data_IF_549457910407
#
_entry.id   IF_549457910407
#
_cell.length_a   1.000
_cell.length_b   1.000
_cell.length_c   1.000
_cell.angle_alpha   90.00
_cell.angle_beta   90.00
_cell.angle_gamma   90.00
#
_symmetry.space_group_name_H-M   'P 1'
#
loop_
_entity.id
_entity.type
_entity.pdbx_description
1 polymer ?
#
# COMPACT_ATOMS: atom_id res chain seq x y z
N UNK A 1 -4.08 -5.75 -18.03
CA UNK A 1 -3.58 -5.85 -19.50
C UNK A 1 -1.85 -5.04 -19.51
N UNK A 2 -1.82 -3.83 -19.21
CA UNK A 2 -0.45 -2.76 -18.91
C UNK A 2 0.29 -3.25 -18.50
N UNK A 3 0.06 -3.67 -17.64
CA UNK A 3 1.27 -4.36 -16.18
C UNK A 3 1.91 -5.60 -16.72
N UNK A 4 1.07 -6.59 -17.16
CA UNK A 4 1.53 -7.59 -17.83
C UNK A 4 2.21 -7.12 -18.96
N UNK A 5 2.11 -6.21 -19.85
CA UNK A 5 2.89 -6.28 -20.84
C UNK A 5 4.41 -5.33 -20.41
N UNK A 6 3.96 -4.10 -19.09
CA UNK A 6 5.63 -3.79 -18.97
C UNK A 6 6.25 -4.85 -17.86
N UNK A 7 5.89 -6.02 -17.55
CA UNK A 7 6.68 -7.52 -16.69
C UNK A 7 6.95 -8.06 -18.03
N UNK A 8 5.95 -7.98 -19.40
CA UNK A 8 6.64 -8.61 -20.74
C UNK A 8 7.71 -8.18 -20.92
N UNK A 9 7.48 -6.94 -21.59
CA UNK A 9 8.79 -5.48 -21.77
C UNK A 9 10.36 -5.57 -20.89
N UNK A 10 10.18 -6.00 -19.92
CA UNK A 10 11.38 -5.93 -19.05
C UNK A 10 11.45 -7.30 -18.77
N UNK A 11 10.82 -8.79 -19.35
CA UNK A 11 11.30 -10.02 -19.44
C UNK A 11 11.69 -9.96 -20.75
N UNK A 12 11.47 -9.34 -22.14
CA UNK A 12 11.98 -9.16 -22.94
C UNK A 12 13.54 -8.45 -23.39
N UNK A 13 13.64 -7.57 -22.38
CA UNK A 13 15.25 -6.98 -21.81
C UNK A 13 15.28 -7.23 -20.83
N UNK A 14 15.42 -8.75 -20.10
CA UNK A 14 15.97 -9.05 -19.30
C UNK A 14 16.69 -10.46 -20.33
N UNK A 15 15.70 -10.87 -21.02
CA UNK A 15 16.10 -12.06 -22.02
C UNK A 15 17.09 -11.80 -22.82
N UNK A 16 17.13 -10.66 -23.11
CA UNK A 16 17.73 -9.84 -24.40
C UNK A 16 19.53 -9.74 -23.40
N UNK A 17 19.33 -9.15 -22.42
CA UNK A 17 20.64 -9.05 -21.50
C UNK A 17 21.09 -10.38 -21.41
N UNK A 18 20.41 -11.42 -21.26
CA UNK A 18 21.01 -13.14 -20.63
C UNK A 18 21.42 -13.71 -21.79
N UNK A 19 21.23 -13.13 -22.91
CA UNK A 19 21.42 -13.89 -24.18
C UNK A 19 22.79 -12.79 -24.21
N UNK A 20 22.44 -11.63 -24.58
CA UNK A 20 23.60 -11.42 -24.37
C UNK A 20 24.89 -11.43 -24.02
N UNK A 21 25.07 -11.81 -22.08
CA UNK A 21 26.06 -12.27 -21.54
C UNK A 21 26.61 -13.08 -21.70
N UNK A 22 26.13 -14.57 -22.75
CA UNK A 22 27.05 -15.58 -22.79
C UNK A 22 26.87 -16.64 -22.15
N UNK A 23 25.97 -16.85 -21.34
CA UNK A 23 25.90 -17.63 -20.29
C UNK A 23 25.06 -19.03 -21.21
N UNK A 24 25.70 -19.68 -21.91
CA UNK A 24 25.67 -20.96 -22.26
C UNK A 24 25.29 -21.92 -20.79
N UNK A 25 24.06 -22.31 -20.55
CA UNK A 25 24.18 -23.50 -19.41
C UNK A 25 24.13 -24.75 -20.22
N UNK A 26 25.28 -25.39 -19.93
CA UNK A 26 24.58 -26.75 -20.72
C UNK A 26 23.91 -27.54 -20.22
N UNK A 27 23.27 -27.75 -20.82
CA UNK A 27 21.29 -28.66 -20.85
C UNK A 27 20.41 -28.52 -21.08
N UNK A 28 20.30 -26.94 -21.44
CA UNK A 28 18.96 -26.77 -22.01
C UNK A 28 18.63 -27.44 -23.63
N UNK A 29 18.03 -28.37 -23.81
CA UNK A 29 17.75 -29.26 -25.12
C UNK A 29 17.75 -28.23 -26.10
N UNK A 30 18.09 -27.97 -26.76
CA UNK A 30 18.14 -26.81 -28.50
C UNK A 30 17.65 -27.97 -29.09
N UNK A 31 16.00 -27.71 -29.29
CA UNK A 31 15.05 -28.19 -30.16
C UNK A 31 15.64 -27.55 -31.88
N UNK A 32 16.64 -28.15 -32.39
CA UNK A 32 16.82 -27.59 -33.84
C UNK A 32 15.73 -27.34 -34.66
N UNK A 33 15.58 -26.10 -34.80
CA UNK A 33 14.45 -24.81 -35.99
C UNK A 33 13.54 -24.31 -35.52
N UNK A 34 12.75 -23.88 -33.57
CA UNK A 34 12.64 -22.93 -33.60
C UNK A 34 13.21 -22.04 -32.28
N UNK A 35 13.37 -20.63 -32.50
CA UNK A 35 13.95 -20.15 -31.93
C UNK A 35 13.76 -19.92 -29.90
N UNK A 36 14.67 -20.50 -29.90
CA UNK A 36 14.72 -20.79 -27.84
C UNK A 36 13.61 -19.37 -27.48
N UNK A 37 12.66 -20.12 -27.28
CA UNK A 37 11.63 -18.84 -26.30
C UNK A 37 12.30 -19.05 -24.96
N UNK A 38 12.75 -18.38 -24.49
CA UNK A 38 13.27 -18.21 -23.20
C UNK A 38 11.58 -17.96 -22.97
N UNK A 39 11.51 -19.11 -21.69
CA UNK A 39 10.10 -19.04 -20.84
C UNK A 39 10.64 -18.64 -19.30
N UNK A 40 9.66 -18.02 -18.63
CA UNK A 40 9.88 -17.73 -17.74
C UNK A 40 10.85 -19.11 -16.22
N UNK A 41 10.55 -20.01 -16.57
CA UNK A 41 10.98 -21.10 -15.92
C UNK A 41 12.67 -21.44 -16.10
N UNK A 42 12.91 -20.82 -17.13
CA UNK A 42 14.41 -20.76 -17.43
C UNK A 42 15.40 -19.76 -16.62
N UNK A 43 14.39 -18.94 -16.07
CA UNK A 43 15.60 -17.94 -15.70
C UNK A 43 15.87 -17.95 -13.58
N UNK A 44 17.46 -17.91 -13.74
CA UNK A 44 17.85 -17.92 -12.24
C UNK A 44 17.03 -17.53 -11.34
N UNK A 45 16.81 -17.99 -10.10
CA UNK A 45 16.37 -17.45 -8.85
C UNK A 45 16.16 -16.20 -8.59
N UNK A 46 17.80 -15.60 -8.58
CA UNK A 46 18.34 -14.39 -8.32
C UNK A 46 17.44 -13.40 -9.08
N UNK A 47 17.14 -13.44 -10.18
CA UNK A 47 16.42 -12.44 -11.63
C UNK A 47 15.30 -12.61 -11.41
N UNK A 48 14.71 -14.11 -10.60
CA UNK A 48 13.20 -14.20 -10.47
C UNK A 48 12.81 -13.21 -9.11
N UNK A 49 13.70 -12.94 -8.07
CA UNK A 49 13.58 -12.62 -6.92
C UNK A 49 13.71 -10.61 -7.28
N UNK A 50 14.23 -10.57 -8.28
CA UNK A 50 14.76 -9.28 -8.84
C UNK A 50 13.15 -8.84 -9.27
N UNK A 51 12.72 -9.64 -10.13
CA UNK A 51 11.16 -9.16 -10.96
C UNK A 51 10.38 -9.13 -9.92
N UNK A 52 10.48 -9.88 -8.71
CA UNK A 52 9.36 -10.06 -7.40
C UNK A 52 9.21 -8.64 -6.65
N UNK A 53 10.53 -7.81 -6.78
CA UNK A 53 11.01 -6.95 -6.01
C UNK A 53 10.53 -5.72 -6.83
N UNK A 54 10.20 -5.84 -8.46
CA UNK A 54 9.51 -4.97 -9.12
C UNK A 54 7.96 -5.25 -9.05
N UNK A 55 7.63 -5.95 -9.12
CA UNK A 55 5.86 -6.27 -8.78
C UNK A 55 5.45 -5.73 -7.58
N UNK A 56 6.37 -6.00 -6.27
CA UNK A 56 6.21 -5.27 -4.54
C UNK A 56 5.63 -4.07 -4.85
N UNK A 57 5.89 -2.99 -5.89
CA UNK A 57 5.69 -1.98 -5.78
C UNK A 57 4.33 -1.43 -5.91
N UNK A 58 3.60 -0.50 -4.82
CA UNK A 58 2.43 -0.34 -4.57
C UNK A 58 1.98 0.23 -5.96
N UNK A 59 1.34 -0.40 -6.02
CA UNK A 59 -0.15 -0.02 -7.20
C UNK A 59 -0.97 0.82 -6.28
N UNK A 60 -1.03 2.62 -6.32
CA UNK A 60 -1.86 3.63 -5.30
C UNK A 60 -3.12 3.45 -6.23
N UNK A 61 -3.68 2.21 -6.27
CA UNK A 61 -4.98 2.41 -6.54
C UNK A 61 -5.78 2.35 -4.80
N UNK A 62 -6.23 4.41 -5.28
CA UNK A 62 -7.23 4.81 -4.21
C UNK A 62 -7.16 3.82 -2.81
N UNK A 63 -6.52 4.08 -1.70
CA UNK A 63 -6.77 3.33 -0.32
C UNK A 63 -7.86 4.29 0.10
N UNK A 64 -9.09 4.19 -0.09
CA UNK A 64 -10.36 5.19 0.41
C UNK A 64 -11.30 3.93 -0.54
N UNK A 65 -11.83 2.65 -0.20
CA UNK A 65 -12.68 1.79 -0.60
C UNK A 65 -12.13 0.51 -1.00
N UNK A 66 -12.90 -0.65 -0.33
CA UNK A 66 -13.52 -1.81 0.05
C UNK A 66 -11.94 -2.98 -0.20
N UNK A 67 -12.49 -3.34 1.05
CA UNK A 67 -11.28 -4.50 1.78
C UNK A 67 -10.78 -5.87 1.02
N UNK A 68 -9.79 -6.10 0.39
CA UNK A 68 -8.90 -6.90 0.50
C UNK A 68 -7.49 -7.03 -0.13
N UNK A 69 -6.34 -6.34 1.31
CA UNK A 69 -4.80 -6.84 0.78
C UNK A 69 -4.08 -7.51 1.51
N UNK A 70 -3.98 -8.30 1.26
CA UNK A 70 -2.79 -8.95 1.62
C UNK A 70 -1.58 -8.29 0.74
N UNK A 71 -0.98 -7.55 1.59
CA UNK A 71 0.06 -6.51 1.45
C UNK A 71 1.16 -6.75 0.40
N UNK A 72 0.81 -8.38 0.26
CA UNK A 72 2.09 -8.71 -1.48
C UNK A 72 1.21 -7.95 -2.80
N UNK A 73 2.11 -7.14 -3.24
CA UNK A 73 0.88 -6.22 -4.45
C UNK A 73 0.45 -7.48 -5.07
N UNK A 74 -0.77 -7.18 -5.60
CA UNK A 74 -1.77 -8.04 -6.03
C UNK A 74 -1.32 -8.53 -7.49
N UNK A 75 -0.70 -8.20 -7.94
CA UNK A 75 0.61 -8.51 -9.00
C UNK A 75 1.52 -9.94 -8.33
N UNK A 76 2.03 -9.20 -7.09
CA UNK A 76 3.34 -10.72 -7.04
C UNK A 76 2.14 -12.10 -6.34
N UNK A 77 1.37 -12.01 -5.40
CA UNK A 77 -0.13 -12.87 -5.38
C UNK A 77 -0.22 -13.70 -7.30
N UNK A 78 -0.95 -12.67 -7.77
CA UNK A 78 -1.18 -13.54 -9.11
C UNK A 78 -0.33 -14.09 -9.80
N UNK A 79 0.96 -13.41 -9.63
CA UNK A 79 2.31 -13.81 -10.26
C UNK A 79 2.93 -15.03 -9.62
N UNK A 80 2.54 -15.80 -8.43
CA UNK A 80 3.00 -16.55 -7.52
C UNK A 80 2.06 -17.92 -8.55
N UNK A 81 1.04 -17.71 -8.34
CA UNK A 81 -0.01 -18.58 -8.83
C UNK A 81 0.06 -19.50 -10.41
N UNK A 82 1.08 -18.29 -10.89
CA UNK A 82 1.44 -19.05 -11.66
C UNK A 82 2.76 -20.38 -11.99
N UNK A 83 3.57 -20.49 -11.25
CA UNK A 83 4.10 -21.56 -11.10
C UNK A 83 4.94 -21.58 -9.93
N UNK A 84 4.67 -23.10 -9.51
CA UNK A 84 5.20 -23.37 -8.04
C UNK A 84 6.79 -23.20 -7.63
N UNK A 85 7.70 -22.47 -8.49
CA UNK A 85 9.09 -22.52 -8.16
C UNK A 85 9.11 -20.75 -7.57
N UNK A 86 8.09 -20.00 -8.36
CA UNK A 86 7.63 -18.70 -8.40
C UNK A 86 6.85 -18.52 -6.77
N UNK A 87 5.96 -19.39 -6.94
CA UNK A 87 5.44 -19.64 -5.46
C UNK A 87 6.58 -19.19 -4.27
N UNK A 88 7.11 -20.36 -3.96
CA UNK A 88 8.22 -20.86 -3.40
C UNK A 88 9.24 -19.51 -2.65
N UNK A 89 9.42 -18.99 -3.88
CA UNK A 89 10.74 -17.95 -3.88
C UNK A 89 10.14 -16.14 -3.41
N UNK A 90 8.63 -16.31 -3.97
CA UNK A 90 7.72 -15.23 -3.74
C UNK A 90 7.24 -15.18 -2.17
N UNK A 91 7.25 -16.58 -1.63
CA UNK A 91 6.48 -16.90 -0.14
C UNK A 91 6.74 -15.98 1.21
N UNK A 92 8.22 -15.73 1.28
CA UNK A 92 8.79 -14.30 2.07
C UNK A 92 8.11 -13.02 1.55
N UNK A 93 7.79 -12.86 1.12
CA UNK A 93 7.18 -11.84 0.30
C UNK A 93 5.90 -11.70 0.62
N UNK A 94 5.42 -12.34 0.00
CA UNK A 94 3.77 -12.37 0.50
C UNK A 94 3.29 -12.79 1.93
N UNK A 95 3.97 -13.55 2.55
CA UNK A 95 3.44 -13.85 4.13
C UNK A 95 4.20 -12.52 4.76
N UNK A 96 5.30 -11.72 4.09
CA UNK A 96 5.65 -10.75 5.29
C UNK A 96 4.70 -9.75 5.75
N UNK A 97 3.72 -9.54 5.33
CA UNK A 97 2.33 -8.29 5.57
C UNK A 97 1.45 -9.13 4.95
N UNK A 98 0.43 -9.24 6.49
CA UNK A 98 -0.85 -10.34 6.35
C UNK A 98 -1.72 -8.64 6.71
N UNK A 99 -2.98 -8.84 6.12
CA UNK A 99 -4.10 -8.27 6.40
C UNK A 99 -5.34 -8.63 6.24
N UNK A 100 -6.24 -9.45 7.47
CA UNK A 100 -6.97 -9.59 7.62
C UNK A 100 -8.07 -8.60 8.13
N UNK A 101 -8.78 -8.45 6.40
CA UNK A 101 -9.89 -7.40 6.64
C UNK A 101 -11.02 -6.81 6.88
N UNK A 102 -11.91 -5.60 7.23
CA UNK A 102 -13.27 -5.69 7.53
C UNK A 102 -14.44 -6.48 6.80
N UNK A 103 -13.94 -7.18 5.67
CA UNK A 103 -14.53 -7.82 4.91
C UNK A 103 -14.81 -9.62 5.01
N UNK A 104 -14.29 -9.90 6.22
CA UNK A 104 -13.89 -11.47 6.80
C UNK A 104 -14.92 -11.77 8.00
N UNK A 105 -16.01 -12.46 7.59
CA UNK A 105 -16.43 -13.42 8.35
C UNK A 105 -15.91 -13.91 9.78
N UNK A 106 -16.57 -13.53 10.72
CA UNK A 106 -15.48 -14.63 11.84
C UNK A 106 -15.00 -15.54 12.03
N UNK A 107 -15.85 -16.40 11.01
CA UNK A 107 -15.49 -17.85 10.72
C UNK A 107 -13.98 -17.84 9.37
N UNK A 108 -14.23 -16.79 8.68
CA UNK A 108 -12.93 -17.48 7.53
C UNK A 108 -11.69 -16.28 8.41
N UNK A 109 -11.87 -15.72 9.30
CA UNK A 109 -10.98 -14.85 10.39
C UNK A 109 -10.26 -15.76 11.06
N UNK A 110 -10.80 -16.98 11.66
CA UNK A 110 -10.78 -17.96 12.65
C UNK A 110 -10.09 -18.67 11.82
N UNK A 111 -10.69 -18.80 10.47
CA UNK A 111 -9.82 -20.00 9.48
C UNK A 111 -8.49 -20.04 9.08
N UNK A 112 -8.55 -18.46 9.02
CA UNK A 112 -7.13 -18.25 8.41
C UNK A 112 -6.00 -18.17 9.47
N UNK A 113 -6.61 -17.81 11.05
CA UNK A 113 -5.71 -17.37 11.83
C UNK A 113 -5.10 -18.37 11.79
N UNK A 114 -5.80 -20.03 12.26
CA UNK A 114 -5.24 -21.28 12.01
C UNK A 114 -4.73 -21.86 11.32
N UNK A 115 -4.72 -21.18 9.60
CA UNK A 115 -3.64 -21.55 8.67
C UNK A 115 -2.57 -20.67 8.76
N UNK A 116 -2.64 -19.56 9.36
CA UNK A 116 -1.40 -18.86 9.65
C UNK A 116 -0.52 -19.83 10.76
N UNK A 117 -1.43 -20.19 11.90
CA UNK A 117 -1.04 -20.64 12.76
C UNK A 117 0.31 -22.41 12.48
N UNK A 118 -0.57 -22.55 11.17
CA UNK A 118 -0.04 -24.28 11.25
C UNK A 118 1.07 -23.88 10.26
N UNK A 119 0.72 -22.97 9.06
CA UNK A 119 1.63 -22.53 8.32
C UNK A 119 3.14 -22.41 8.73
N UNK A 120 4.44 -23.17 8.33
CA UNK A 120 5.62 -23.18 8.80
C UNK A 120 6.31 -21.88 8.24
N UNK A 121 5.90 -21.29 6.68
CA UNK A 121 6.37 -19.96 6.22
C UNK A 121 5.67 -18.68 6.92
N UNK A 122 4.72 -19.04 7.50
CA UNK A 122 4.14 -17.88 7.69
C UNK A 122 4.52 -17.19 9.55
N UNK A 123 4.65 -18.36 10.04
CA UNK A 123 5.75 -18.15 10.93
C UNK A 123 7.12 -17.65 11.06
N UNK A 124 7.72 -18.38 9.59
CA UNK A 124 9.45 -17.36 9.17
C UNK A 124 9.05 -16.40 8.75
N UNK A 125 8.28 -15.59 8.21
CA UNK A 125 8.59 -14.50 7.18
C UNK A 125 7.07 -13.51 7.60
N UNK A 126 6.35 -14.01 8.50
CA UNK A 126 5.09 -12.76 8.58
C UNK A 126 5.94 -11.47 10.10
N UNK A 127 6.43 -10.72 9.28
CA UNK A 127 6.76 -9.41 10.11
C UNK A 127 6.08 -8.25 10.71
N UNK A 128 4.47 -7.89 9.93
CA UNK A 128 3.55 -7.23 9.88
C UNK A 128 1.91 -8.34 9.84
N UNK A 129 1.23 -8.04 10.85
CA UNK A 129 0.39 -8.62 10.62
C UNK A 129 -1.29 -7.03 11.57
N UNK A 130 -2.19 -6.83 10.59
CA UNK A 130 -3.06 -6.14 10.66
C UNK A 130 -4.21 -6.82 10.49
N UNK A 131 -5.55 -6.77 11.92
CA UNK A 131 -6.75 -7.28 11.81
C UNK A 131 -7.36 -6.27 12.40
N UNK A 132 -8.58 -6.35 11.40
CA UNK A 132 -9.45 -5.52 11.37
C UNK A 132 -10.84 -6.21 11.34
N UNK A 133 -11.25 -6.51 13.33
CA UNK A 133 -12.11 -7.13 13.66
C UNK A 133 -13.60 -6.12 13.59
N UNK A 134 -14.42 -6.32 11.98
CA UNK A 134 -15.82 -5.66 11.88
C UNK A 134 -16.04 -6.83 11.81
N UNK A 135 -17.20 -6.88 12.62
CA UNK A 135 -18.73 -7.47 12.83
C UNK A 135 -19.48 -6.86 11.87
N UNK A 136 -19.60 -6.49 10.81
CA UNK A 136 -20.77 -5.92 9.94
C UNK A 136 -22.10 -6.43 10.63
N UNK A 137 -22.63 -5.71 10.79
CA UNK A 137 -24.28 -6.13 10.72
C UNK A 137 -25.30 -6.90 11.61
N UNK A 138 -24.59 -7.65 12.39
CA UNK A 138 -24.95 -8.78 13.66
C UNK A 138 -24.99 -8.72 14.47
N UNK A 139 -26.75 -8.44 14.45
CA UNK A 139 -27.35 -8.65 16.11
C UNK A 139 -26.66 -10.22 16.71
N UNK A 140 -26.02 -11.10 16.13
CA UNK A 140 -25.70 -12.76 16.25
C UNK A 140 -24.67 -12.74 17.55
N UNK A 141 -25.65 -13.31 18.52
CA UNK A 141 -24.98 -13.45 19.80
C UNK A 141 -23.30 -13.73 20.12
N UNK A 142 -22.92 -12.90 20.94
CA UNK A 142 -21.43 -13.07 21.80
C UNK A 142 -20.72 -14.17 21.39
N UNK A 143 -21.92 -15.27 21.16
CA UNK A 143 -21.14 -16.76 21.00
C UNK A 143 -19.79 -16.80 19.63
N UNK A 144 -20.39 -16.00 18.64
CA UNK A 144 -19.34 -15.97 17.19
C UNK A 144 -18.48 -15.25 17.49
N UNK A 145 -18.25 -14.61 18.94
CA UNK A 145 -17.13 -13.57 18.40
C UNK A 145 -16.22 -14.17 19.11
N UNK A 146 -16.03 -15.04 20.08
CA UNK A 146 -15.08 -15.53 20.94
C UNK A 146 -14.15 -16.86 20.17
N UNK A 147 -14.43 -17.56 19.03
CA UNK A 147 -13.58 -18.16 17.57
C UNK A 147 -12.55 -17.30 17.48
N UNK A 148 -12.55 -16.53 16.83
CA UNK A 148 -11.60 -15.42 16.13
C UNK A 148 -10.70 -14.74 17.12
N UNK A 149 -11.05 -15.10 18.36
CA UNK A 149 -10.02 -14.45 19.73
C UNK A 149 -9.12 -15.68 19.68
N UNK A 150 -9.95 -16.49 20.38
CA UNK A 150 -8.74 -17.82 20.55
C UNK A 150 -7.84 -18.26 19.87
N UNK A 151 -8.61 -17.81 18.36
CA UNK A 151 -6.94 -18.50 17.35
C UNK A 151 -6.10 -17.02 17.12
N UNK A 152 -6.52 -15.91 17.63
CA UNK A 152 -5.59 -14.98 17.12
C UNK A 152 -4.74 -15.32 18.41
N UNK A 153 -5.11 -15.04 20.17
CA UNK A 153 -4.09 -15.92 20.99
C UNK A 153 -3.09 -16.44 20.67
N UNK A 154 -3.64 -17.68 20.06
CA UNK A 154 -2.92 -18.98 19.74
C UNK A 154 -1.88 -18.33 18.96
N UNK A 155 -2.44 -17.70 17.67
CA UNK A 155 -1.46 -17.45 16.23
C UNK A 155 -0.65 -16.39 16.63
N UNK A 156 -0.53 -15.31 17.58
CA UNK A 156 0.04 -14.07 17.75
C UNK A 156 1.99 -14.95 18.25
N UNK A 157 1.81 -15.57 19.34
CA UNK A 157 3.01 -15.96 19.98
C UNK A 157 3.74 -17.15 18.73
N UNK A 158 3.04 -17.49 18.16
CA UNK A 158 3.76 -18.74 17.07
C UNK A 158 4.68 -17.91 15.77
N UNK A 159 4.30 -16.40 15.72
CA UNK A 159 4.86 -15.60 14.94
C UNK A 159 6.50 -15.12 15.20
N UNK A 160 7.46 -15.80 15.73
CA UNK A 160 8.19 -15.41 16.10
C UNK A 160 9.47 -14.08 15.57
N UNK A 161 9.48 -14.07 13.95
CA UNK A 161 9.31 -12.41 13.48
C UNK A 161 8.25 -11.43 13.52
N UNK A 162 7.47 -10.91 14.56
CA UNK A 162 6.30 -10.44 14.33
C UNK A 162 6.76 -9.30 15.44
N UNK A 163 6.87 -7.87 14.33
CA UNK A 163 7.03 -6.68 14.77
C UNK A 163 6.29 -5.55 14.82
N UNK A 164 5.39 -5.47 13.76
CA UNK A 164 4.12 -4.95 13.48
C UNK A 164 2.60 -5.51 13.85
N UNK A 165 2.06 -5.29 14.86
CA UNK A 165 0.65 -5.75 14.98
C UNK A 165 -0.23 -4.34 14.80
N UNK A 166 -1.22 -4.79 14.15
CA UNK A 166 -2.30 -3.66 14.07
C UNK A 166 -3.31 -4.53 13.92
N UNK A 167 -4.30 -3.92 15.37
CA UNK A 167 -5.76 -4.69 15.56
C UNK A 167 -7.12 -3.21 15.34
N UNK A 168 -7.60 -3.31 14.91
CA UNK A 168 -8.69 -2.25 14.88
C UNK A 168 -10.08 -3.05 15.09
N UNK A 169 -10.93 -2.39 16.14
CA UNK A 169 -11.80 -3.07 16.42
C UNK A 169 -13.10 -2.43 17.68
N UNK A 170 -13.91 -2.70 17.24
CA UNK A 170 -15.48 -2.01 17.82
C UNK A 170 -15.06 -2.49 19.50
N UNK A 171 -15.88 -0.98 20.20
CA UNK A 171 -15.72 -1.16 21.46
C UNK A 171 -16.02 -2.30 22.36
N UNK A 172 -17.15 -2.96 22.33
CA UNK A 172 -17.30 -4.79 22.46
C UNK A 172 -16.34 -5.76 21.90
N UNK A 173 -15.40 -5.60 20.74
CA UNK A 173 -14.53 -6.43 20.42
C UNK A 173 -13.82 -6.46 21.37
N UNK A 174 -13.26 -4.88 21.67
CA UNK A 174 -12.14 -4.69 22.42
C UNK A 174 -11.76 -5.37 23.31
N UNK A 175 -13.35 -4.88 24.34
CA UNK A 175 -13.60 -5.65 25.47
C UNK A 175 -13.60 -7.22 26.07
N UNK A 176 -14.32 -8.08 24.94
CA UNK A 176 -13.64 -9.26 24.62
C UNK A 176 -12.63 -9.82 24.22
N UNK A 177 -11.76 -9.12 23.40
CA UNK A 177 -10.30 -8.93 23.67
C UNK A 177 -9.66 -8.80 24.89
N UNK A 178 -9.94 -7.91 25.39
CA UNK A 178 -8.98 -7.71 26.60
C UNK A 178 -9.09 -8.90 27.92
N UNK A 179 -10.42 -9.50 28.01
CA UNK A 179 -10.32 -10.70 28.52
C UNK A 179 -9.93 -11.92 28.59
N UNK A 180 -9.92 -11.87 26.78
CA UNK A 180 -8.68 -13.27 26.23
C UNK A 180 -7.29 -12.50 26.10
N UNK A 181 -7.06 -11.94 26.26
CA UNK A 181 -5.65 -11.22 26.76
C UNK A 181 -5.26 -11.30 28.28
N UNK A 182 -6.04 -11.28 28.79
CA UNK A 182 -5.96 -11.23 30.50
C UNK A 182 -5.63 -12.56 30.96
N UNK A 183 -6.63 -13.76 30.44
CA UNK A 183 -6.40 -14.74 30.98
C UNK A 183 -5.28 -15.71 30.33
N UNK A 184 -4.77 -15.15 29.02
CA UNK A 184 -3.77 -15.65 28.43
C UNK A 184 -2.23 -14.96 29.21
N UNK A 185 -2.78 -14.36 29.54
CA UNK A 185 -1.30 -13.44 30.67
C UNK A 185 -0.76 -13.28 29.35
N UNK A 186 -0.80 -12.90 28.24
CA UNK A 186 -0.02 -12.69 27.26
C UNK A 186 1.08 -11.66 27.11
N UNK A 187 2.12 -11.84 26.86
CA UNK A 187 3.05 -10.71 26.26
C UNK A 187 3.42 -10.66 25.17
N UNK A 188 3.78 -9.47 24.08
CA UNK A 188 4.51 -9.38 23.21
C UNK A 188 5.30 -8.87 22.85
N UNK A 189 7.01 -9.47 23.54
CA UNK A 189 7.68 -8.82 23.71
C UNK A 189 8.26 -8.61 21.92
N UNK A 190 7.87 -9.18 21.31
CA UNK A 190 9.04 -8.93 19.61
C UNK A 190 8.09 -7.53 18.99
N UNK A 191 7.01 -6.82 19.85
CA UNK A 191 5.95 -6.02 18.72
C UNK A 191 6.65 -4.91 19.11
N UNK A 192 7.51 -4.18 17.59
CA UNK A 192 7.68 -2.68 17.87
C UNK A 192 7.16 -1.60 17.79
N UNK A 193 5.70 -1.94 16.86
CA UNK A 193 5.11 -1.48 16.22
C UNK A 193 3.84 -1.85 16.45
N UNK A 194 2.87 -0.78 16.93
CA UNK A 194 1.25 -1.03 17.01
C UNK A 194 0.20 -0.09 16.43
N UNK A 195 -0.49 -0.37 16.03
CA UNK A 195 -1.67 0.07 15.39
C UNK A 195 -3.15 0.31 15.87
N UNK A 196 -3.93 0.99 16.91
CA UNK A 196 -5.19 0.57 17.43
C UNK A 196 -5.75 1.40 17.70
N UNK A 197 -7.16 0.81 18.13
CA UNK A 197 -8.61 2.15 17.94
C UNK A 197 -8.59 2.38 19.19
N UNK A 198 -9.22 3.44 19.32
CA UNK A 198 -9.15 4.16 20.77
C UNK A 198 -9.69 2.95 22.33
N UNK A 199 -10.23 2.23 21.68
CA UNK A 199 -10.31 1.06 23.28
C UNK A 199 -9.44 0.33 23.65
N UNK A 200 -8.40 -0.06 23.01
CA UNK A 200 -7.47 -0.56 23.03
C UNK A 200 -5.80 -0.19 23.83
N UNK A 201 -6.22 1.09 24.71
CA UNK A 201 -5.14 1.67 25.48
C UNK A 201 -4.75 0.11 26.37
N UNK A 202 -5.58 -0.40 26.93
CA UNK A 202 -5.36 -1.86 28.12
C UNK A 202 -4.29 -2.34 27.13
N UNK A 203 -3.97 -2.65 25.81
CA UNK A 203 -2.51 -3.48 25.08
C UNK A 203 -1.55 -3.15 24.86
N UNK A 204 -1.12 -1.89 25.25
CA UNK A 204 0.25 -0.93 25.53
C UNK A 204 1.28 -1.51 26.51
N UNK A 205 0.39 -1.87 27.69
CA UNK A 205 1.30 -2.72 28.98
C UNK A 205 1.82 -3.60 28.41
N UNK A 206 1.14 -4.25 27.42
CA UNK A 206 1.81 -6.31 27.16
C UNK A 206 2.41 -5.91 26.16
N UNK A 207 3.07 -4.56 25.21
CA UNK A 207 4.23 -4.93 24.60
C UNK A 207 5.52 -3.77 24.83
N UNK A 208 6.29 -4.20 25.94
CA UNK A 208 7.31 -3.84 26.83
C UNK A 208 8.23 -2.83 25.72
N UNK A 209 8.34 -3.47 24.37
CA UNK A 209 9.14 -3.06 23.43
C UNK A 209 8.83 -1.60 22.33
N UNK A 210 7.45 -1.61 22.90
CA UNK A 210 7.27 -0.97 21.94
C UNK A 210 7.85 0.59 21.29
N UNK A 211 7.74 1.02 19.87
CA UNK A 211 8.88 2.30 19.33
C UNK A 211 7.56 2.58 18.97
N UNK A 212 6.72 2.49 18.10
CA UNK A 212 5.64 3.09 16.90
C UNK A 212 4.65 2.53 17.91
N UNK A 213 3.60 3.69 17.71
CA UNK A 213 2.14 3.91 18.09
C UNK A 213 1.54 4.78 16.96
N UNK A 214 0.47 3.73 16.55
CA UNK A 214 -0.34 4.51 15.86
C UNK A 214 -1.98 4.20 15.98
N UNK A 215 -2.80 5.31 16.31
CA UNK A 215 -3.87 5.11 16.63
C UNK A 215 -4.97 5.38 15.56
N UNK A 216 -5.94 4.36 15.34
CA UNK A 216 -6.82 4.58 14.33
C UNK A 216 -7.83 5.35 14.34
N UNK A 217 -8.67 6.17 14.64
CA UNK A 217 -10.19 6.47 15.56
C UNK A 217 -11.25 6.52 13.97
N UNK A 218 -10.66 6.05 12.86
CA UNK A 218 -11.64 6.20 11.41
C UNK A 218 -12.93 4.99 11.67
N UNK A 219 -12.54 4.11 12.51
CA UNK A 219 -13.65 2.78 13.20
C UNK A 219 -14.85 3.54 14.05
N UNK A 220 -15.01 4.73 14.76
CA UNK A 220 -15.55 4.59 15.77
C UNK A 220 -16.15 6.16 16.10
N UNK A 221 -17.62 5.80 15.42
CA UNK A 221 -18.75 6.80 15.95
C UNK A 221 -18.91 6.70 17.32
N UNK A 222 -18.34 6.41 18.36
CA UNK A 222 -18.05 6.62 19.76
C UNK A 222 -18.55 8.08 20.80
N UNK A 223 -19.37 8.29 21.19
CA UNK A 223 -19.75 9.42 21.56
C UNK A 223 -18.65 10.10 23.02
N UNK A 224 -17.53 8.83 23.69
CA UNK A 224 -16.88 9.37 24.74
C UNK A 224 -15.65 9.44 23.80
N UNK A 225 -15.30 9.83 22.68
CA UNK A 225 -13.55 9.82 21.98
C UNK A 225 -12.76 10.33 23.01
N UNK A 226 -12.69 11.60 23.88
CA UNK A 226 -11.75 12.41 24.60
C UNK A 226 -11.49 10.96 25.36
N UNK A 227 -12.24 10.70 25.86
CA UNK A 227 -11.98 9.97 27.63
C UNK A 227 -10.76 8.64 27.35
N UNK A 228 -11.05 8.04 25.69
CA UNK A 228 -10.26 7.34 25.57
C UNK A 228 -9.22 7.35 24.91
N UNK A 229 -9.02 8.34 24.03
CA UNK A 229 -7.63 9.50 23.69
C UNK A 229 -6.79 9.94 24.80
N UNK A 230 -7.03 9.99 25.43
CA UNK A 230 -6.70 10.60 26.75
C UNK A 230 -6.23 9.70 27.48
N UNK A 231 -6.71 8.59 28.32
CA UNK A 231 -6.45 7.31 28.80
C UNK A 231 -5.03 6.74 27.77
N UNK A 232 -5.44 6.40 26.79
CA UNK A 232 -4.41 6.06 25.42
C UNK A 232 -3.01 6.73 25.38
N UNK A 233 -3.20 8.04 25.55
CA UNK A 233 -1.83 9.11 25.67
C UNK A 233 -1.53 8.81 27.15
N UNK A 234 -2.30 8.65 27.99
CA UNK A 234 -1.39 8.60 29.34
C UNK A 234 -0.90 6.86 29.55
N UNK A 235 -1.45 5.83 28.83
CA UNK A 235 -0.76 4.56 28.42
C UNK A 235 0.63 4.61 27.58
N UNK A 236 0.46 5.46 27.03
CA UNK A 236 2.17 5.44 26.03
C UNK A 236 2.75 6.48 27.02
N UNK A 237 2.60 7.39 27.31
CA UNK A 237 3.61 8.25 28.19
C UNK A 237 4.55 7.46 29.46
N UNK A 238 3.63 6.02 29.51
CA UNK A 238 4.17 5.35 30.31
C UNK A 238 5.50 4.45 29.82
N UNK A 239 5.12 4.57 28.69
CA UNK A 239 6.21 4.01 27.73
C UNK A 239 7.75 4.72 27.16
N UNK A 240 8.54 3.89 28.01
CA UNK A 240 10.28 4.44 27.92
C UNK A 240 10.67 4.81 26.57
N UNK A 241 10.62 3.49 25.62
CA UNK A 241 10.92 3.52 24.09
C UNK A 241 10.50 4.20 23.21
N UNK A 242 9.22 5.04 23.56
CA UNK A 242 7.92 5.52 22.74
C UNK A 242 8.88 6.75 21.72
N UNK A 243 8.99 5.72 20.42
CA UNK A 243 10.05 7.02 19.60
C UNK A 243 9.20 7.90 18.56
N UNK A 244 7.88 6.83 18.09
CA UNK A 244 6.73 7.40 17.09
C UNK A 244 5.51 7.40 17.46
N UNK A 245 4.54 8.61 17.46
CA UNK A 245 3.45 8.60 17.85
C UNK A 245 2.59 9.07 16.94
N UNK A 246 1.72 8.74 16.18
CA UNK A 246 0.63 9.29 14.74
C UNK A 246 -0.84 8.68 15.89
N UNK A 247 -1.39 9.80 15.61
CA UNK A 247 -3.04 9.99 15.97
C UNK A 247 -3.71 10.19 14.70
N UNK A 248 -4.76 9.38 14.11
CA UNK A 248 -5.48 9.12 13.10
C UNK A 248 -6.79 9.53 13.82
N UNK A 249 -7.19 10.55 14.12
CA UNK A 249 -7.83 11.54 15.07
C UNK A 249 -9.14 12.38 13.84
N UNK A 250 -10.37 12.09 13.12
CA UNK A 250 -10.98 12.98 12.76
C UNK A 250 -11.42 14.26 12.94
N UNK A 251 -11.64 14.32 14.43
CA UNK A 251 -12.31 15.43 15.57
C UNK A 251 -11.06 15.39 16.41
N UNK A 252 -10.11 16.58 16.68
CA UNK A 252 -9.18 17.13 17.17
C UNK A 252 -9.40 17.29 19.03
N UNK A 253 -9.50 16.35 19.43
CA UNK A 253 -9.71 16.23 20.97
C UNK A 253 -8.35 15.77 22.02
N UNK A 254 -7.46 15.35 21.12
CA UNK A 254 -6.11 15.39 21.64
C UNK A 254 -5.21 16.39 21.40
N UNK A 255 -5.60 17.20 22.36
CA UNK A 255 -4.35 18.59 22.46
C UNK A 255 -3.00 18.04 22.19
N UNK A 256 -2.57 18.65 20.68
CA UNK A 256 -0.86 18.65 21.14
C UNK A 256 -0.35 19.04 22.18
N UNK A 257 -0.22 19.92 22.89
CA UNK A 257 0.42 20.12 24.29
C UNK A 257 0.37 18.97 24.77
N UNK A 258 -0.84 18.52 24.83
CA UNK A 258 -1.12 16.92 25.55
C UNK A 258 0.34 16.16 25.72
N UNK A 259 -0.03 16.25 24.11
CA UNK A 259 1.10 15.17 23.58
C UNK A 259 2.64 15.18 23.98
N UNK A 260 2.68 16.88 23.70
CA UNK A 260 3.80 16.97 24.26
C UNK A 260 4.60 17.33 25.43
N UNK A 261 3.32 17.16 26.24
CA UNK A 261 3.90 17.03 27.83
C UNK A 261 4.00 15.66 28.08
N UNK A 262 3.18 14.56 27.67
CA UNK A 262 3.29 13.30 27.87
C UNK A 262 4.46 12.88 26.95
N UNK A 263 4.76 13.07 26.05
CA UNK A 263 5.41 12.75 25.23
C UNK A 263 6.54 13.48 24.38
N UNK A 264 7.56 14.21 25.25
CA UNK A 264 8.36 15.40 24.88
C UNK A 264 9.69 14.95 24.20
N UNK A 265 10.14 13.74 23.74
CA UNK A 265 11.18 13.03 23.62
C UNK A 265 11.03 12.24 21.76
N UNK A 266 9.44 12.46 21.54
CA UNK A 266 9.08 11.66 20.00
C UNK A 266 10.24 11.96 18.72
N UNK A 267 10.80 11.39 18.51
CA UNK A 267 10.99 11.38 16.70
C UNK A 267 10.72 11.54 15.60
N UNK A 268 8.84 10.78 16.07
CA UNK A 268 8.39 10.97 14.97
C UNK A 268 6.83 11.48 15.39
N UNK A 269 6.28 11.92 14.72
CA UNK A 269 4.61 12.67 15.07
C UNK A 269 3.92 13.15 13.63
N UNK A 270 2.90 11.90 13.91
CA UNK A 270 1.66 11.79 12.96
C UNK A 270 0.59 12.87 13.07
N UNK A 271 -0.02 13.56 12.77
CA UNK A 271 -1.07 14.04 13.04
C UNK A 271 -2.34 14.13 11.70
N UNK A 272 -3.22 13.55 12.19
CA UNK A 272 -4.29 13.84 11.19
C UNK A 272 -5.30 14.22 11.25
N UNK A 273 -5.96 14.86 10.35
CA UNK A 273 -6.88 15.97 10.75
C UNK A 273 -8.09 15.79 9.23
N UNK A 274 -9.34 15.11 10.36
CA UNK A 274 -10.36 14.49 9.36
C UNK A 274 -10.81 15.56 8.60
N UNK A 275 -12.01 15.54 7.84
CA UNK A 275 -12.99 15.74 6.47
C UNK A 275 -13.46 17.33 7.20
N UNK A 276 -12.86 17.74 7.90
CA UNK A 276 -13.77 19.22 8.50
C UNK A 276 -12.68 20.51 9.22
N UNK A 277 -11.56 20.05 9.65
CA UNK A 277 -10.70 20.97 10.21
C UNK A 277 -9.17 21.18 10.11
N UNK A 278 -8.80 21.52 9.09
CA UNK A 278 -7.71 21.16 8.73
C UNK A 278 -6.55 21.46 9.47
N UNK A 279 -5.57 21.47 9.71
CA UNK A 279 -4.06 21.50 10.54
C UNK A 279 -3.94 23.13 10.37
N UNK A 280 -4.21 23.94 11.65
CA UNK A 280 -3.76 25.49 11.56
C UNK A 280 -2.29 25.38 11.92
N UNK A 281 -1.55 25.47 10.87
CA UNK A 281 0.18 25.54 11.17
C UNK A 281 0.33 26.70 11.77
N UNK A 282 -0.33 27.69 11.78
CA UNK A 282 -0.11 29.03 13.08
C UNK A 282 -0.15 28.53 14.42
N UNK A 283 -0.75 28.13 14.80
CA UNK A 283 -1.64 27.59 16.28
C UNK A 283 -0.41 25.99 16.61
N UNK A 284 -0.28 25.48 15.93
CA UNK A 284 0.53 23.67 15.72
C UNK A 284 2.10 24.30 15.47
N UNK A 285 2.83 24.90 14.92
CA UNK A 285 4.33 25.11 14.74
C UNK A 285 4.95 25.94 16.54
N UNK A 286 4.31 26.52 16.77
CA UNK A 286 5.08 26.90 18.51
C UNK A 286 4.95 25.47 18.48
N UNK A 287 4.29 25.16 19.01
CA UNK A 287 3.88 23.98 19.89
C UNK A 287 4.63 22.63 19.53
N UNK A 288 4.83 22.59 17.90
CA UNK A 288 5.16 21.76 17.54
C UNK A 288 7.52 21.48 17.71
N UNK A 289 7.64 23.16 17.58
CA UNK A 289 8.82 23.41 17.80
C UNK A 289 9.17 22.86 18.98
N UNK A 290 8.69 23.14 20.16
CA UNK A 290 9.22 22.42 21.87
C UNK A 290 9.52 20.88 21.73
N UNK A 291 9.17 20.09 20.43
CA UNK A 291 9.71 18.93 20.75
C UNK A 291 11.14 18.73 20.21
N UNK A 292 11.92 18.81 21.12
CA UNK A 292 13.14 18.79 21.01
C UNK A 292 14.04 17.59 19.98
N UNK A 293 13.54 16.32 20.02
CA UNK A 293 13.81 15.08 19.36
C UNK A 293 13.05 14.96 17.94
N UNK A 294 11.93 16.21 17.53
CA UNK A 294 11.18 15.99 16.38
C UNK A 294 12.35 15.94 15.01
N UNK A 295 12.30 14.65 14.40
CA UNK A 295 12.90 14.68 13.20
C UNK A 295 12.08 14.24 11.74
N UNK A 296 10.90 13.64 12.35
CA UNK A 296 10.03 13.24 11.24
C UNK A 296 8.13 13.98 11.37
N UNK A 297 7.80 14.28 10.54
CA UNK A 297 6.57 14.87 10.73
C UNK A 297 5.78 14.87 9.98
N UNK A 298 4.54 13.91 9.96
CA UNK A 298 3.15 13.59 9.31
C UNK A 298 2.24 14.63 9.64
N UNK A 299 1.76 14.96 8.43
CA UNK A 299 0.75 15.80 8.34
C UNK A 299 -0.37 15.21 7.39
N UNK A 300 -0.98 14.37 7.28
CA UNK A 300 -1.85 13.75 6.73
C UNK A 300 -2.95 14.55 6.17
N UNK A 301 -3.61 15.22 5.35
CA UNK A 301 -4.45 15.96 4.65
C UNK A 301 -4.13 17.61 4.63
N UNK A 302 -3.08 18.11 5.04
CA UNK A 302 -3.06 19.09 5.59
C UNK A 302 -2.88 19.88 4.43
N UNK A 303 -2.85 19.53 2.93
CA UNK A 303 -2.52 19.65 1.72
C UNK A 303 -4.19 20.00 1.23
N UNK A 304 -5.06 19.08 1.09
CA UNK A 304 -6.52 19.27 1.06
C UNK A 304 -7.32 20.72 1.57
N UNK A 305 -6.68 21.40 2.37
CA UNK A 305 -7.46 22.25 3.25
C UNK A 305 -7.09 23.83 2.75
N UNK A 306 -5.58 23.47 1.97
CA UNK A 306 -5.56 25.13 2.23
C UNK A 306 -5.75 26.12 1.21
N UNK A 307 -6.97 25.54 0.78
CA UNK A 307 -7.89 26.52 -0.02
C UNK A 307 -9.19 27.43 0.72
N UNK A 308 -9.19 26.80 1.88
CA UNK A 308 -10.19 27.26 2.57
C UNK A 308 -9.89 28.48 3.60
N UNK A 309 -8.57 28.70 3.73
CA UNK A 309 -8.58 29.53 5.23
C UNK A 309 -8.11 31.21 4.12
N UNK A 310 -7.52 30.94 2.95
CA UNK A 310 -7.54 31.97 2.56
C UNK A 310 -8.85 32.99 1.51
N UNK A 311 -10.09 31.88 1.50
CA UNK A 311 -11.28 32.19 0.75
C UNK A 311 -12.42 32.27 1.97
N UNK A 312 -12.50 33.09 3.08
CA UNK A 312 -13.26 33.16 4.46
C UNK A 312 -14.75 33.06 3.89
N UNK A 313 -15.38 33.08 2.94
CA UNK A 313 -16.32 32.97 2.37
C UNK A 313 -16.86 32.11 1.36
N UNK A 314 -17.66 30.69 1.04
CA UNK A 314 -18.21 30.19 0.59
C UNK A 314 -17.67 28.34 0.83
N UNK A 315 -18.87 28.14 2.12
CA UNK A 315 -19.09 26.77 1.84
C UNK A 315 -19.48 26.44 0.06
N UNK A 316 -18.68 26.24 -0.58
CA UNK A 316 -19.80 25.49 -1.83
C UNK A 316 -18.40 24.56 -2.44
N UNK A 317 -18.49 23.05 -2.09
CA UNK A 317 -18.19 21.89 -2.82
C UNK A 317 -16.60 21.61 -3.40
N UNK A 318 -16.49 20.59 -2.81
CA UNK A 318 -15.18 19.63 -3.37
C UNK A 318 -14.53 19.43 -4.44
N UNK A 319 -14.70 20.91 -5.41
CA UNK A 319 -14.60 20.86 -6.75
C UNK A 319 -13.37 21.66 -7.14
N UNK A 320 -12.29 20.69 -7.58
CA UNK A 320 -11.52 20.45 -8.52
C UNK A 320 -9.97 21.63 -7.97
N UNK A 321 -9.45 21.18 -7.01
CA UNK A 321 -8.45 22.06 -6.78
C UNK A 321 -7.60 21.42 -8.13
N UNK A 322 -6.66 22.54 -8.80
CA UNK A 322 -6.10 22.08 -9.63
C UNK A 322 -4.94 21.17 -8.95
N UNK A 323 -4.05 20.44 -9.81
CA UNK A 323 -2.96 19.61 -9.56
C UNK A 323 -2.10 20.96 -9.36
N UNK A 324 -1.86 21.58 -9.98
CA UNK A 324 -0.94 22.82 -9.62
C UNK A 324 -1.15 23.38 -8.37
N UNK A 325 -2.09 23.82 -8.11
CA UNK A 325 -2.88 24.53 -6.77
C UNK A 325 -2.83 23.72 -5.43
N UNK A 326 -2.41 22.25 -5.72
CA UNK A 326 -2.39 21.13 -4.31
C UNK A 326 -0.63 21.32 -4.51
N UNK A 327 0.26 21.09 -5.64
CA UNK A 327 1.20 21.30 -5.40
C UNK A 327 2.09 22.89 -4.88
N UNK A 328 1.36 23.70 -5.27
CA UNK A 328 1.92 24.98 -5.04
C UNK A 328 1.72 24.89 -3.29
N UNK A 329 0.20 24.68 -2.83
CA UNK A 329 0.05 24.43 -1.37
C UNK A 329 0.84 23.52 -0.52
N UNK A 330 1.29 22.47 -1.25
CA UNK A 330 2.39 21.77 -0.35
C UNK A 330 3.70 22.11 -0.62
N UNK A 331 4.28 22.64 -1.41
CA UNK A 331 5.46 23.73 -1.28
C UNK A 331 5.57 24.88 -0.10
N UNK A 332 4.55 25.23 -0.20
CA UNK A 332 4.17 26.06 1.05
C UNK A 332 4.51 26.12 2.04
N UNK A 333 3.96 24.40 2.26
CA UNK A 333 3.78 24.10 3.47
C UNK A 333 5.07 23.44 3.89
N UNK A 334 5.93 23.29 2.65
CA UNK A 334 6.86 22.55 3.69
C UNK A 334 8.45 23.59 3.88
N UNK A 335 8.12 24.86 2.85
CA UNK A 335 8.81 25.79 2.93
C UNK A 335 8.45 26.41 4.68
N UNK A 336 7.01 26.64 5.04
CA UNK A 336 6.96 26.96 6.29
C UNK A 336 7.28 26.18 7.68
N UNK A 337 7.00 24.95 7.18
CA UNK A 337 7.53 23.82 8.36
C UNK A 337 8.86 23.98 8.16
N UNK A 338 9.60 23.70 7.46
CA UNK A 338 10.98 23.70 7.65
C UNK A 338 11.14 25.10 8.42
N UNK A 339 10.81 25.97 7.71
CA UNK A 339 11.56 27.21 8.47
C UNK A 339 11.04 27.24 9.86
N UNK A 340 9.96 26.99 10.52
CA UNK A 340 9.79 26.82 11.59
C UNK A 340 10.01 25.87 12.35
N UNK A 341 10.51 24.57 11.95
CA UNK A 341 10.94 23.37 12.56
C UNK A 341 12.31 22.76 11.93
N UNK A 342 13.85 24.12 12.45
CA UNK A 342 14.83 23.91 11.88
C UNK A 342 15.13 22.56 11.93
N UNK A 343 14.95 21.94 13.03
CA UNK A 343 15.50 20.23 13.26
C UNK A 343 15.23 19.16 12.27
N UNK A 344 13.85 19.42 11.81
CA UNK A 344 13.09 18.27 11.12
C UNK A 344 13.70 17.90 10.04
N UNK A 345 14.40 17.06 9.87
CA UNK A 345 14.50 15.57 8.34
C UNK A 345 13.62 15.43 7.54
N UNK A 346 12.45 15.12 7.87
CA UNK A 346 11.00 14.38 7.12
C UNK A 346 9.82 15.01 7.25
N UNK A 347 9.32 15.44 6.25
CA UNK A 347 7.87 16.05 6.33
C UNK A 347 6.77 15.30 5.46
N UNK A 348 5.72 14.72 6.08
CA UNK A 348 4.74 13.93 4.91
C UNK A 348 3.98 14.35 4.95
N UNK A 349 3.26 14.83 3.75
CA UNK A 349 2.00 15.47 3.43
C UNK A 349 0.82 14.99 2.83
N UNK A 350 0.63 13.77 3.36
CA UNK A 350 -0.12 12.25 2.65
C UNK A 350 0.74 11.63 2.26
N UNK A 351 -0.09 10.42 1.40
CA UNK A 351 1.02 9.40 1.22
C UNK A 351 1.77 9.35 0.18
N UNK A 352 1.23 10.30 -1.02
CA UNK A 352 1.87 10.74 -1.86
C UNK A 352 3.02 12.01 -2.17
N UNK A 353 3.57 12.52 -0.60
CA UNK A 353 3.94 14.00 -0.64
C UNK A 353 4.89 13.76 -0.06
N UNK A 354 6.38 13.02 0.34
CA UNK A 354 7.40 13.55 0.80
C UNK A 354 8.39 14.56 0.74
N UNK A 355 8.63 15.29 1.73
CA UNK A 355 10.24 16.23 1.72
C UNK A 355 11.46 16.14 3.19
N UNK A 356 12.89 16.14 2.49
CA UNK A 356 13.56 16.29 3.09
C UNK A 356 14.48 17.36 3.26
N UNK A 357 14.81 17.43 4.01
CA UNK A 357 16.36 18.06 4.71
C UNK A 357 17.55 17.49 3.88
N UNK A 358 18.27 17.73 2.91
CA UNK A 358 19.41 17.55 2.59
C UNK A 358 20.67 18.53 2.89
N UNK A 359 21.66 18.47 3.86
CA UNK A 359 22.13 19.81 4.85
C UNK A 359 23.38 19.69 4.45
N UNK A 360 23.81 20.44 3.18
CA UNK A 360 25.16 20.44 2.63
C UNK A 360 26.35 21.11 3.66
N UNK A 361 27.55 20.94 3.26
CA UNK A 361 28.56 21.19 4.52
C UNK A 361 28.27 22.68 4.65
N UNK A 362 27.94 23.36 3.48
CA UNK A 362 28.09 24.89 3.22
C UNK A 362 26.92 25.95 3.02
N UNK A 363 25.92 25.14 2.74
CA UNK A 363 24.36 25.72 2.54
C UNK A 363 23.39 24.62 3.30
N UNK A 364 22.40 24.82 3.83
CA UNK A 364 21.48 24.40 4.31
C UNK A 364 20.23 24.26 3.05
N UNK A 365 20.64 23.87 1.68
CA UNK A 365 19.44 23.74 1.36
C UNK A 365 18.42 22.77 1.14
N UNK A 366 17.04 22.99 1.23
CA UNK A 366 16.09 22.34 1.22
C UNK A 366 15.66 21.25 -0.25
N UNK A 367 17.11 20.55 -0.43
CA UNK A 367 16.22 19.23 -1.38
C UNK A 367 15.19 18.80 -1.30
N UNK A 368 13.58 19.24 -1.54
CA UNK A 368 12.18 18.55 -1.68
C UNK A 368 12.81 17.24 -3.25
N UNK A 369 12.77 16.60 -2.51
CA UNK A 369 12.58 15.25 -3.29
C UNK A 369 11.49 14.64 -3.13
N UNK A 370 10.52 14.32 -4.59
CA UNK A 370 9.39 13.80 -4.44
C UNK A 370 9.42 12.68 -4.70
N UNK A 371 9.17 11.76 -3.76
CA UNK A 371 8.58 10.39 -3.93
C UNK A 371 6.99 10.52 -4.02
N UNK A 372 6.61 10.76 -5.59
CA UNK A 372 5.62 10.72 -5.86
C UNK A 372 5.71 8.92 -6.44
N UNK A 373 4.88 8.27 -4.63
CA UNK A 373 4.51 6.85 -5.34
C UNK A 373 3.31 6.87 -6.47
N UNK A 374 3.96 7.15 -7.43
CA UNK A 374 3.40 6.86 -8.84
C UNK A 374 2.90 8.59 -9.19
N UNK A 375 4.23 8.98 -10.33
CA UNK A 375 4.24 9.39 -11.72
C UNK A 375 4.52 8.72 -12.05
N UNK A 376 4.29 7.68 -13.19
CA UNK A 376 5.20 7.26 -14.34
C UNK A 376 5.76 8.19 -14.89
N UNK A 377 7.65 7.94 -14.30
CA UNK A 377 7.87 8.05 -15.62
C UNK A 377 8.54 7.19 -16.22
N UNK A 378 8.12 6.73 -17.37
CA UNK A 378 7.76 5.42 -18.41
C UNK A 378 8.81 4.97 -17.96
N UNK A 379 9.23 3.72 -17.53
CA UNK A 379 10.25 2.43 -17.65
C UNK A 379 11.56 2.87 -18.69
N UNK A 380 11.41 3.29 -19.59
CA UNK A 380 11.85 4.12 -21.23
C UNK A 380 12.83 5.51 -20.67
N UNK A 381 12.80 5.93 -19.88
CA UNK A 381 13.74 7.27 -19.20
C UNK A 381 14.78 6.65 -17.88
N UNK A 382 14.26 5.76 -17.59
CA UNK A 382 15.68 5.21 -16.15
C UNK A 382 15.97 4.07 -17.25
N UNK A 383 15.36 3.23 -18.38
CA UNK A 383 16.08 2.32 -18.88
C UNK A 383 16.96 3.11 -20.59
N UNK A 384 16.73 4.39 -20.62
CA UNK A 384 17.50 5.42 -21.58
C UNK A 384 18.40 5.40 -20.79
N UNK A 385 19.07 5.66 -19.54
CA UNK A 385 20.26 6.10 -19.66
C UNK A 385 21.43 4.36 -19.38
N UNK A 386 20.42 3.41 -19.31
CA UNK A 386 20.91 2.02 -19.43
C UNK A 386 21.19 1.93 -20.95
N UNK A 387 20.51 2.37 -21.59
CA UNK A 387 20.56 2.39 -23.45
C UNK A 387 21.48 2.91 -23.62
N UNK A 388 21.99 4.00 -23.30
CA UNK A 388 23.01 5.36 -23.62
C UNK A 388 24.32 4.38 -23.64
N UNK A 389 24.44 3.48 -22.30
CA UNK A 389 25.58 2.88 -22.31
C UNK A 389 25.89 1.65 -23.09
N UNK A 390 24.68 1.42 -23.47
CA UNK A 390 24.50 -0.32 -24.29
C UNK A 390 24.73 0.15 -26.05
N UNK A 391 24.13 1.21 -26.61
CA UNK A 391 23.76 1.85 -27.57
C UNK A 391 25.19 1.80 -28.89
N UNK A 392 25.85 0.99 -28.77
CA UNK A 392 27.23 0.74 -29.71
C UNK A 392 27.20 -0.32 -30.34
N UNK A 393 25.76 -0.82 -31.35
CA UNK A 393 25.75 -1.77 -32.11
C UNK A 393 24.65 -1.85 -33.10
N UNK A 394 23.40 -2.29 -31.94
CA UNK A 394 21.82 -2.74 -32.37
C UNK A 394 21.16 -2.10 -33.08
N UNK A 395 21.04 -0.72 -33.28
CA UNK A 395 20.02 -0.11 -33.44
C UNK A 395 19.24 -0.12 -34.81
N UNK A 396 19.50 -0.86 -35.73
CA UNK A 396 19.29 -1.20 -37.23
C UNK A 396 17.89 -2.09 -37.30
N UNK A 397 17.87 -3.39 -36.36
CA UNK A 397 17.63 -4.84 -36.76
C UNK A 397 16.20 -4.35 -35.62
N UNK A 398 16.18 -3.81 -34.94
CA UNK A 398 14.61 -3.09 -34.29
C UNK A 398 13.88 -2.33 -35.13
N UNK A 399 14.22 -1.69 -36.03
CA UNK A 399 13.53 -0.90 -37.09
C UNK A 399 12.59 -1.66 -38.10
N UNK A 400 13.46 -2.97 -38.56
CA UNK A 400 13.28 -3.34 -39.87
C UNK A 400 12.33 -4.86 -39.17
N UNK A 401 12.38 -5.16 -38.11
CA UNK A 401 11.33 -6.08 -37.44
C UNK A 401 9.93 -5.03 -36.80
N UNK A 402 10.13 -4.44 -36.13
CA UNK A 402 8.26 -3.69 -35.71
C UNK A 402 8.15 -3.13 -37.20
N UNK A 403 8.14 -2.62 -38.53
CA UNK A 403 7.59 -2.78 -39.67
C UNK A 403 7.09 -4.05 -39.92
N UNK A 404 8.28 -5.40 -40.01
CA UNK A 404 7.47 -6.58 -40.67
C UNK A 404 5.62 -7.11 -39.27
N UNK A 405 6.16 -7.11 -38.41
CA UNK A 405 5.02 -7.00 -37.60
C UNK A 405 3.55 -5.75 -37.62
N UNK A 406 3.58 -4.93 -37.94
CA UNK A 406 2.92 -3.41 -38.28
C UNK A 406 1.78 -4.31 -39.88
N UNK A 407 2.48 -4.36 -40.43
CA UNK A 407 2.44 -5.21 -41.76
C UNK A 407 1.34 -6.26 -41.63
N UNK A 408 2.23 -7.73 -41.37
CA UNK A 408 1.31 -8.48 -40.76
C UNK A 408 0.01 -8.52 -39.97
N UNK A 409 -0.12 -7.81 -38.70
CA UNK A 409 -1.17 -7.19 -38.20
C UNK A 409 -2.45 -6.24 -39.55
N UNK A 410 -1.88 -5.80 -40.36
CA UNK A 410 -2.95 -5.11 -40.87
C UNK A 410 -3.37 -5.75 -41.89
N UNK A 411 -2.75 -6.69 -42.25
CA UNK A 411 -3.33 -7.93 -43.40
C UNK A 411 -4.42 -8.96 -42.63
N UNK A 412 -4.04 -9.00 -41.52
CA UNK A 412 -5.04 -9.82 -40.76
C UNK A 412 -6.46 -9.04 -40.75
N UNK A 413 -6.45 -8.02 -40.32
CA UNK A 413 -7.62 -6.85 -40.03
C UNK A 413 -8.19 -6.92 -41.51
N UNK A 414 -7.56 -6.84 -42.62
CA UNK A 414 -8.47 -6.66 -43.46
C UNK A 414 -8.86 -8.16 -43.85
N UNK A 415 -8.58 -9.21 -43.37
CA UNK A 415 -9.25 -10.87 -43.50
C UNK A 415 -10.48 -10.23 -42.96
N UNK A 416 -10.23 -10.15 -41.24
CA UNK A 416 -11.61 -9.64 -40.45
C UNK A 416 -12.81 -9.11 -41.13
N UNK A 417 -12.34 -7.97 -41.59
CA UNK A 417 -13.54 -7.05 -42.00
C UNK A 417 -14.10 -7.61 -43.56
N UNK A 418 -13.23 -8.63 -44.37
CA UNK A 418 -13.77 -9.08 -45.29
C UNK A 418 -15.05 -10.16 -44.59
N UNK A 419 -14.50 -11.03 -43.88
CA UNK A 419 -15.34 -11.51 -43.55
C UNK A 419 -16.94 -11.51 -42.74
N UNK A 420 -16.98 -10.25 -42.03
CA UNK A 420 -17.98 -8.79 -41.50
C UNK A 420 -18.65 -9.19 -42.50
N UNK A 421 -18.34 -8.25 -43.40
CA UNK A 421 -19.53 -7.90 -44.94
C UNK A 421 -20.08 -9.21 -45.03
N UNK A 422 -19.50 -10.32 -45.11
CA UNK A 422 -20.34 -11.47 -45.78
C UNK A 422 -21.20 -12.56 -45.16
N UNK A 423 -21.06 -12.04 -43.89
CA UNK A 423 -21.99 -12.57 -43.07
C UNK A 423 -23.47 -11.58 -43.02
N UNK A 424 -23.31 -10.45 -43.09
CA UNK A 424 -24.22 -9.08 -42.84
C UNK A 424 -25.46 -9.67 -44.50
N UNK A 425 -24.45 -9.60 -45.62
CA UNK A 425 -25.20 -9.91 -46.65
C UNK A 425 -26.34 -11.06 -46.94
N UNK A 426 -25.68 -11.96 -46.31
CA UNK A 426 -26.12 -13.60 -45.93
C UNK A 426 -27.44 -13.01 -45.18
N UNK A 427 -27.27 -12.30 -43.86
CA UNK A 427 -28.31 -12.34 -42.81
C UNK A 427 -29.50 -11.00 -43.71
N UNK A 428 -29.43 -10.23 -44.50
CA UNK A 428 -29.95 -9.42 -44.75
C UNK A 428 -30.65 -9.98 -46.88
N UNK A 429 -30.41 -11.07 -47.01
CA UNK A 429 -31.10 -12.16 -47.82
C UNK A 429 -31.75 -12.71 -47.31
N UNK A 430 -31.77 -13.63 -45.99
CA UNK A 430 -32.42 -14.19 -45.72
C UNK A 430 -34.03 -13.84 -44.93
N UNK A 431 -33.83 -11.75 -44.54
CA UNK A 431 -34.96 -11.75 -44.16
C UNK A 431 -35.75 -10.84 -45.17
N UNK A 432 -35.27 -10.80 -46.15
CA UNK A 432 -36.36 -10.44 -47.17
C UNK A 432 -36.78 -11.92 -47.99
N UNK A 433 -36.46 -12.88 -47.84
CA UNK A 433 -37.63 -14.16 -48.18
C UNK A 433 -38.45 -14.33 -47.32
N UNK A 434 -38.30 -13.91 -45.76
CA UNK A 434 -39.45 -14.12 -44.92
C UNK A 434 -40.80 -13.46 -45.29
N UNK A 435 -40.13 -12.01 -46.04
CA UNK A 435 -41.31 -11.27 -45.74
C UNK A 435 -42.39 -11.55 -46.93
N UNK A 436 -42.27 -12.16 -48.21
CA UNK A 436 -43.03 -12.30 -49.12
C UNK A 436 -44.18 -13.96 -48.71
N UNK A 437 -43.88 -14.63 -48.30
CA UNK A 437 -44.66 -15.58 -47.69
C UNK A 437 -45.95 -15.63 -47.22
N UNK A 438 -46.42 -14.37 -46.95
CA UNK A 438 -47.40 -13.76 -45.88
C UNK A 438 -48.17 -13.35 -46.57
N UNK A 439 -49.29 -14.22 -47.58
CA UNK A 439 -50.10 -13.21 -48.37
C UNK A 439 -51.13 -13.88 -49.21
N UNK A 440 -51.78 -15.19 -49.00
CA UNK A 440 -52.99 -15.16 -49.36
C UNK A 440 -53.95 -16.28 -48.39
N UNK A 441 -54.88 -15.37 -47.66
CA UNK A 441 -56.55 -15.75 -47.11
C UNK A 441 -57.55 -14.37 -47.62
#
# INVERSE_FOLDING_TARGET
MKTLTLVFAFFDYLSQLYRGLGTSRPGLPYAFGTEPRLTLECLPDDVLLIVLDQLEQPVVENAVQAGFLIHGSSNVIRFSTVNKRIRVLGEARILRTLHLGPSWSAKKLSHALLHIRLSGGAKRYTKRIKIDLWLEGAIDSAKNQMAPMSELIETLPSLDHLRALGITATASSASALRSAFEDANMKLDNITELTLSPHMDWLLPRCPNLQALSINDWVVMSQDRSTHAANLLKAAAAMTDLLHFALHNHRNEVHLPDVLEALPNLHSLGLFTGTGGGINLDYHLPILRRFRQLKRLELVEASKFLGQHHMRTVSISRCHASKEDITAAQFHITHKVFQALPRLQELILGPNFRAWVVRGHEDSRIDVRWEATVFRRPLQERLGHLRERFSCGYSRQWETYAEAQSNEAAEQWSLADSMHSRTDAQTLADVQRHENDGGED
#
